data_IF_285946207509
#
_entry.id   IF_285946207509
#
_cell.length_a   1.000
_cell.length_b   1.000
_cell.length_c   1.000
_cell.angle_alpha   90.00
_cell.angle_beta   90.00
_cell.angle_gamma   90.00
#
_symmetry.space_group_name_H-M   'P 1'
#
loop_
_entity.id
_entity.type
_entity.pdbx_description
1 polymer ?
#
# COMPACT_ATOMS: atom_id res chain seq x y z
N UNK A 1 27.96 -34.15 2.28
CA UNK A 1 26.55 -34.35 1.49
C UNK A 1 26.28 -32.63 1.83
N UNK A 2 27.03 -31.86 2.81
CA UNK A 2 26.23 -30.82 2.78
C UNK A 2 27.23 -29.79 1.80
N UNK A 3 28.33 -29.90 1.27
CA UNK A 3 28.87 -28.87 0.16
C UNK A 3 28.06 -28.56 -0.92
N UNK A 4 27.16 -29.53 -1.44
CA UNK A 4 26.00 -29.14 -2.35
C UNK A 4 25.45 -28.06 -2.34
N UNK A 5 25.18 -27.94 -0.78
CA UNK A 5 24.17 -26.63 -0.27
C UNK A 5 24.17 -25.41 -0.32
N UNK A 6 25.80 -25.03 -0.40
CA UNK A 6 25.59 -23.75 -0.78
C UNK A 6 25.37 -23.58 -2.74
N UNK A 7 25.98 -24.49 -3.24
CA UNK A 7 25.22 -24.03 -4.98
C UNK A 7 24.14 -24.72 -5.39
N UNK A 8 23.28 -25.22 -4.43
CA UNK A 8 21.83 -24.84 -4.72
C UNK A 8 21.23 -24.00 -3.93
N UNK A 9 21.60 -23.33 -3.06
CA UNK A 9 21.29 -22.14 -2.67
C UNK A 9 21.32 -21.05 -3.66
N UNK A 10 22.62 -20.48 -4.15
CA UNK A 10 22.68 -19.81 -5.30
C UNK A 10 21.73 -19.90 -6.60
N UNK A 11 21.79 -20.87 -6.81
CA UNK A 11 21.17 -21.66 -8.26
C UNK A 11 19.41 -21.25 -7.71
N UNK A 12 19.01 -21.87 -6.27
CA UNK A 12 17.60 -21.35 -6.32
C UNK A 12 17.34 -19.88 -6.34
N UNK A 13 18.30 -19.49 -5.57
CA UNK A 13 17.86 -17.31 -5.49
C UNK A 13 18.64 -16.97 -6.95
N UNK A 14 18.68 -18.02 -7.80
CA UNK A 14 19.08 -17.13 -9.37
C UNK A 14 18.05 -17.04 -9.62
N UNK A 15 17.02 -18.82 -10.01
CA UNK A 15 16.41 -19.16 -10.82
C UNK A 15 15.06 -18.15 -10.34
N UNK A 16 15.07 -18.09 -8.66
CA UNK A 16 13.84 -17.17 -8.07
C UNK A 16 13.72 -15.50 -8.53
N UNK A 17 15.09 -15.28 -8.41
CA UNK A 17 15.26 -13.55 -9.02
C UNK A 17 14.83 -13.83 -10.49
N UNK A 18 15.56 -14.52 -10.94
CA UNK A 18 15.08 -14.67 -12.58
C UNK A 18 13.53 -14.67 -12.93
N UNK A 19 12.76 -15.66 -12.18
CA UNK A 19 11.22 -15.87 -12.22
C UNK A 19 10.20 -14.20 -11.61
N UNK A 20 11.37 -13.69 -10.94
CA UNK A 20 10.42 -12.53 -10.07
C UNK A 20 10.51 -11.78 -11.04
N UNK A 21 11.47 -11.33 -11.78
CA UNK A 21 12.07 -10.28 -12.80
C UNK A 21 11.27 -10.50 -14.04
N UNK A 22 11.00 -11.66 -14.29
CA UNK A 22 9.93 -12.21 -15.72
C UNK A 22 8.12 -11.49 -15.11
N UNK A 23 8.07 -11.83 -13.52
CA UNK A 23 6.80 -11.92 -13.17
C UNK A 23 6.25 -10.29 -13.19
N UNK A 24 7.32 -9.25 -12.96
CA UNK A 24 7.49 -7.75 -12.72
C UNK A 24 7.27 -7.20 -14.07
N UNK A 25 5.71 -6.36 -14.42
CA UNK A 25 5.65 -5.77 -15.34
C UNK A 25 6.41 -4.49 -15.57
N UNK A 26 6.58 -4.32 -16.65
CA UNK A 26 7.90 -3.32 -17.03
C UNK A 26 7.33 -1.51 -16.44
N UNK A 27 6.29 -1.40 -16.11
CA UNK A 27 5.77 -0.01 -15.56
C UNK A 27 6.14 0.16 -13.88
N UNK A 28 7.01 -1.16 -13.13
CA UNK A 28 7.32 -0.93 -12.01
C UNK A 28 8.99 -1.86 -11.68
N UNK A 29 9.75 -1.83 -13.09
CA UNK A 29 10.84 -1.76 -13.26
C UNK A 29 11.38 -0.13 -12.82
N UNK A 30 12.58 -0.82 -12.24
CA UNK A 30 13.16 0.69 -11.67
C UNK A 30 14.56 0.61 -12.86
N UNK A 31 14.93 2.08 -13.09
CA UNK A 31 16.19 2.47 -13.51
C UNK A 31 16.69 1.77 -15.37
N UNK A 32 16.15 0.91 -15.29
CA UNK A 32 16.41 -0.23 -16.64
C UNK A 32 15.44 -0.76 -17.08
N UNK A 33 15.48 -1.04 -18.60
CA UNK A 33 14.99 -2.07 -19.19
C UNK A 33 14.47 -3.50 -18.88
N UNK A 34 13.46 -3.79 -18.53
CA UNK A 34 13.49 -5.45 -17.86
C UNK A 34 14.67 -6.79 -18.50
N UNK A 35 14.90 -6.43 -20.20
CA UNK A 35 15.97 -7.24 -20.92
C UNK A 35 17.13 -6.83 -20.07
N UNK A 36 17.76 -5.85 -19.61
CA UNK A 36 19.22 -5.56 -18.74
C UNK A 36 19.29 -6.42 -17.51
N UNK A 37 17.88 -5.99 -16.70
CA UNK A 37 18.14 -6.88 -15.25
C UNK A 37 18.36 -8.50 -15.49
N UNK A 38 16.98 -8.97 -16.89
CA UNK A 38 17.68 -10.07 -17.04
C UNK A 38 19.17 -10.68 -16.96
N UNK A 39 19.53 -9.98 -17.69
CA UNK A 39 20.89 -10.17 -18.41
C UNK A 39 22.14 -10.12 -17.46
N UNK A 40 21.46 -9.00 -16.19
CA UNK A 40 22.62 -9.15 -15.07
C UNK A 40 22.38 -10.20 -13.88
N UNK A 41 21.10 -10.57 -13.92
CA UNK A 41 20.50 -12.31 -13.34
C UNK A 41 21.64 -13.13 -13.62
N UNK A 42 21.60 -13.06 -15.32
CA UNK A 42 22.20 -14.56 -16.14
C UNK A 42 23.46 -14.47 -15.93
N UNK A 43 24.51 -12.87 -15.99
CA UNK A 43 25.52 -13.00 -15.82
C UNK A 43 26.15 -13.26 -14.50
N UNK A 44 25.53 -12.42 -13.58
CA UNK A 44 26.18 -12.85 -12.09
C UNK A 44 25.32 -12.82 -11.39
N UNK A 45 25.44 -14.41 -11.30
CA UNK A 45 24.45 -15.85 -10.39
C UNK A 45 24.13 -15.43 -8.94
N UNK A 46 25.09 -14.61 -8.57
CA UNK A 46 24.97 -13.98 -6.63
C UNK A 46 24.67 -12.70 -6.82
N UNK A 47 25.43 -11.66 -7.78
CA UNK A 47 25.25 -10.00 -7.84
C UNK A 47 23.99 -9.73 -8.29
N UNK A 48 23.91 -10.38 -9.13
CA UNK A 48 22.35 -10.11 -10.31
C UNK A 48 20.83 -10.28 -9.21
N UNK A 49 21.05 -11.35 -8.41
CA UNK A 49 19.91 -11.55 -7.46
C UNK A 49 19.58 -11.09 -6.76
N UNK A 50 20.87 -10.49 -6.02
CA UNK A 50 21.11 -9.75 -4.51
C UNK A 50 20.34 -8.49 -5.05
N UNK A 51 20.77 -7.45 -6.25
CA UNK A 51 20.95 -6.27 -6.92
C UNK A 51 19.20 -6.30 -7.17
N UNK A 52 18.79 -7.24 -7.48
CA UNK A 52 17.34 -7.68 -8.34
C UNK A 52 16.23 -7.27 -6.75
N UNK A 53 16.73 -8.13 -5.94
CA UNK A 53 15.95 -8.06 -4.65
C UNK A 53 16.00 -6.66 -4.07
N UNK A 54 16.96 -5.72 -3.89
CA UNK A 54 16.59 -4.42 -3.12
C UNK A 54 16.53 -3.28 -4.34
N UNK A 55 16.60 -3.29 -5.54
CA UNK A 55 16.75 -2.25 -6.32
C UNK A 55 15.42 -2.78 -7.63
N UNK A 56 15.37 -3.99 -7.78
CA UNK A 56 14.60 -4.27 -9.08
C UNK A 56 13.22 -3.79 -9.37
N UNK A 57 12.24 -3.47 -8.55
CA UNK A 57 10.67 -3.28 -8.10
C UNK A 57 10.83 -2.68 -7.13
N UNK A 58 9.27 -1.55 -7.80
CA UNK A 58 8.82 -0.62 -6.40
C UNK A 58 8.45 -1.48 -5.60
N UNK A 59 8.98 -1.65 -4.07
CA UNK A 59 8.09 -3.03 -3.23
C UNK A 59 7.17 -2.03 -2.44
N UNK A 60 5.63 -2.10 -2.89
CA UNK A 60 4.66 -1.61 -2.24
C UNK A 60 4.98 -2.55 -0.44
N UNK A 61 5.18 -1.68 0.46
CA UNK A 61 6.01 -2.04 1.28
C UNK A 61 4.52 -2.51 1.92
N UNK A 62 4.50 -3.93 1.82
CA UNK A 62 3.41 -5.09 2.77
C UNK A 62 4.25 -5.38 3.66
N UNK A 63 5.10 -4.50 5.09
CA UNK A 63 5.00 -4.79 5.88
C UNK A 63 6.79 -4.88 6.40
N UNK A 64 6.89 -4.09 7.64
CA UNK A 64 8.63 -3.82 7.59
C UNK A 64 8.91 -2.31 7.65
N UNK A 65 8.93 -1.62 8.63
CA UNK A 65 9.53 -0.12 8.59
C UNK A 65 10.58 0.33 7.99
N UNK A 66 10.96 1.88 7.62
CA UNK A 66 11.64 2.16 7.01
C UNK A 66 11.59 3.08 5.73
N UNK A 67 10.88 4.80 6.38
CA UNK A 67 11.22 5.64 5.81
C UNK A 67 10.97 5.81 4.02
N UNK A 68 9.95 5.77 3.35
CA UNK A 68 10.19 6.40 2.23
C UNK A 68 8.81 6.30 1.47
N UNK A 69 8.67 7.28 0.42
CA UNK A 69 7.70 7.60 -0.51
C UNK A 69 5.28 7.78 0.18
N UNK A 70 5.93 8.85 0.38
CA UNK A 70 4.52 9.88 0.36
C UNK A 70 3.99 9.37 -1.35
N UNK A 71 2.41 9.25 -1.59
CA UNK A 71 1.72 8.90 -2.33
C UNK A 71 0.63 7.65 -2.20
N UNK A 72 0.73 7.16 -1.17
CA UNK A 72 -0.88 6.31 -0.74
C UNK A 72 -1.41 7.47 0.16
N UNK A 73 -2.83 7.44 -0.07
CA UNK A 73 -3.76 8.24 0.68
C UNK A 73 -3.29 8.06 2.32
N UNK A 74 -2.60 8.46 3.08
CA UNK A 74 -2.31 8.34 4.78
C UNK A 74 -3.72 8.18 4.70
N UNK A 75 -3.68 6.22 5.33
CA UNK A 75 -5.25 5.86 6.58
C UNK A 75 -4.95 6.80 7.45
N UNK A 76 -5.74 7.88 7.70
CA UNK A 76 -6.24 9.05 8.76
C UNK A 76 -6.87 7.98 9.25
N UNK A 77 -6.86 7.85 10.59
CA UNK A 77 -8.10 7.47 11.78
C UNK A 77 -9.04 8.12 11.79
N UNK A 78 -10.18 7.75 11.78
CA UNK A 78 -11.77 8.35 12.21
C UNK A 78 -11.47 9.86 12.47
N UNK A 79 -10.82 9.18 14.12
CA UNK A 79 -10.65 10.19 15.22
C UNK A 79 -10.33 11.55 14.55
N UNK A 80 -8.86 11.24 13.74
CA UNK A 80 -8.03 12.40 13.43
C UNK A 80 -8.91 13.33 12.41
N UNK A 81 -9.63 12.73 11.58
CA UNK A 81 -9.77 13.01 9.92
C UNK A 81 -10.98 14.19 10.81
N UNK A 82 -10.43 15.43 9.86
CA UNK A 82 -11.44 17.05 9.69
C UNK A 82 -12.26 16.69 9.66
N UNK A 83 -12.74 16.09 8.30
CA UNK A 83 -13.89 16.12 7.29
C UNK A 83 -14.54 15.24 8.04
N UNK A 84 -14.58 13.75 8.76
CA UNK A 84 -15.32 13.18 9.31
C UNK A 84 -15.83 13.48 10.66
N UNK A 85 -15.35 14.53 11.55
CA UNK A 85 -15.50 15.34 12.32
C UNK A 85 -16.94 15.92 12.40
N UNK A 86 -16.70 16.61 10.87
CA UNK A 86 -17.54 18.15 10.34
C UNK A 86 -18.73 17.33 9.78
N UNK A 87 -18.84 16.05 9.26
CA UNK A 87 -19.48 15.50 8.88
C UNK A 87 -20.89 15.12 10.22
N UNK A 88 -19.93 14.45 11.43
CA UNK A 88 -20.70 14.28 12.55
C UNK A 88 -21.53 15.86 13.07
N UNK A 89 -20.99 16.85 13.24
CA UNK A 89 -21.67 17.88 13.73
C UNK A 89 -22.71 18.67 13.16
N UNK A 90 -22.39 18.42 11.51
CA UNK A 90 -23.77 18.59 10.47
C UNK A 90 -24.72 17.69 10.69
N UNK A 91 -24.38 16.41 10.89
CA UNK A 91 -25.75 15.87 11.19
C UNK A 91 -26.41 16.00 12.58
N UNK A 92 -25.69 16.23 13.62
CA UNK A 92 -26.30 16.41 15.20
C UNK A 92 -26.81 17.80 14.67
N UNK A 93 -26.71 18.81 14.16
CA UNK A 93 -27.29 19.74 13.73
C UNK A 93 -29.06 19.92 13.42
N UNK A 94 -28.70 19.16 12.34
CA UNK A 94 -30.18 18.11 11.73
C UNK A 94 -30.67 18.14 12.57
N UNK A 95 -30.63 17.33 13.39
CA UNK A 95 -31.45 16.42 14.05
C UNK A 95 -31.98 17.30 15.40
N UNK A 96 -31.41 18.23 15.76
CA UNK A 96 -31.37 18.98 16.69
C UNK A 96 -32.62 20.46 16.02
N UNK A 97 -32.59 20.97 15.12
CA UNK A 97 -33.28 21.32 14.07
C UNK A 97 -34.74 20.34 14.02
N UNK A 98 -34.63 19.50 13.83
CA UNK A 98 -35.74 18.45 13.26
C UNK A 98 -37.02 17.96 14.52
N UNK A 99 -36.06 18.07 15.61
CA UNK A 99 -36.62 18.07 16.90
C UNK A 99 -37.60 18.99 17.53
N UNK A 100 -36.70 20.63 17.34
CA UNK A 100 -37.38 21.72 17.36
C UNK A 100 -38.32 21.81 16.53
N UNK A 101 -38.74 21.32 15.67
CA UNK A 101 -39.73 21.97 14.31
C UNK A 101 -41.07 20.53 14.65
N UNK A 102 -40.53 19.52 15.69
CA UNK A 102 -40.99 18.37 16.08
C UNK A 102 -42.32 19.10 17.06
N UNK A 103 -41.52 19.01 17.74
CA UNK A 103 -42.00 19.99 19.21
C UNK A 103 -42.77 21.15 19.33
N UNK A 104 -42.29 22.15 18.41
CA UNK A 104 -43.69 23.14 18.13
C UNK A 104 -44.51 23.25 17.11
N UNK A 105 -44.95 21.70 16.43
CA UNK A 105 -46.07 20.93 15.60
C UNK A 105 -46.50 20.48 17.08
N UNK A 106 -46.73 19.88 18.00
CA UNK A 106 -47.07 19.31 19.16
C UNK A 106 -47.68 20.08 19.58
N UNK A 107 -46.89 21.52 20.30
CA UNK A 107 -47.43 22.18 20.77
C UNK A 107 -48.75 23.33 20.52
N UNK A 108 -48.38 23.75 19.15
CA UNK A 108 -49.53 24.48 18.32
C UNK A 108 -50.50 23.31 17.92
N UNK A 109 -51.03 21.81 18.02
CA UNK A 109 -52.09 21.49 17.71
C UNK A 109 -52.63 21.03 18.77
N UNK A 110 -52.01 21.34 20.42
CA UNK A 110 -53.42 21.09 21.46
C UNK A 110 -53.60 22.70 22.20
N UNK A 111 -53.47 23.56 20.94
CA UNK A 111 -54.11 24.88 21.72
C UNK A 111 -55.27 25.34 20.59
N UNK A 112 -56.02 24.47 20.16
CA UNK A 112 -57.22 24.48 19.06
C UNK A 112 -57.96 23.79 19.41
#
# INVERSE_FOLDING_TARGET
MLRYLPFLLILALTIYAFIDCLNTPEGEVKHLPKAMWVIIILLFSIVGPVVWLFAGKKRAASGGGGRGSRGRGQWVAPDDNPEFLKSLREEQENKDRDKDKDNGKDQGRDAD
#
